data_IF_367069615770
#
_entry.id   IF_367069615770
#
_cell.length_a   1.000
_cell.length_b   1.000
_cell.length_c   1.000
_cell.angle_alpha   90.00
_cell.angle_beta   90.00
_cell.angle_gamma   90.00
#
_symmetry.space_group_name_H-M   'P 1'
#
loop_
_entity.id
_entity.type
_entity.pdbx_description
1 polymer ?
#
# COMPACT_ATOMS: atom_id res chain seq x y z
N UNK A 1 -2.55 5.65 -1.37
CA UNK A 1 -1.46 6.52 -0.64
C UNK A 1 -2.14 8.01 -0.29
N UNK A 2 -2.39 8.33 -1.29
CA UNK A 2 -2.04 10.49 -0.89
C UNK A 2 -3.49 10.61 -0.42
N UNK A 3 -4.86 9.88 -0.89
CA UNK A 3 -6.34 10.36 -0.23
C UNK A 3 -6.33 9.65 0.74
N UNK A 4 -6.04 8.18 1.01
CA UNK A 4 -6.34 7.19 1.93
C UNK A 4 -4.56 7.04 2.25
N UNK A 5 -3.85 7.63 3.24
CA UNK A 5 -2.67 7.82 3.77
C UNK A 5 -3.22 6.36 4.97
N UNK A 6 -2.22 4.94 5.22
CA UNK A 6 -2.37 4.36 6.03
C UNK A 6 -2.29 5.16 7.68
N UNK A 7 -1.37 6.09 7.79
CA UNK A 7 -1.43 6.74 9.00
C UNK A 7 -1.26 8.47 8.78
N UNK A 8 -2.75 8.70 8.95
CA UNK A 8 -3.05 9.73 8.42
C UNK A 8 -2.88 11.26 8.83
N UNK A 9 -1.93 11.07 10.57
CA UNK A 9 -1.28 12.43 11.09
C UNK A 9 -0.23 11.48 12.20
N UNK A 10 0.68 12.31 12.36
CA UNK A 10 1.81 12.16 13.02
C UNK A 10 2.49 13.29 14.03
N UNK A 11 2.57 12.31 15.14
CA UNK A 11 2.74 13.51 16.74
C UNK A 11 3.98 13.23 16.55
N UNK A 12 4.62 14.63 17.11
CA UNK A 12 6.02 14.87 17.44
C UNK A 12 5.85 15.74 19.00
N UNK A 13 6.62 15.07 20.05
CA UNK A 13 6.84 15.94 21.01
C UNK A 13 8.25 16.90 21.14
N UNK A 14 8.29 18.05 21.80
CA UNK A 14 9.18 19.22 21.51
C UNK A 14 9.61 18.63 22.58
N UNK A 15 10.69 18.50 22.88
CA UNK A 15 12.24 18.60 23.70
C UNK A 15 12.69 19.67 24.17
N UNK A 16 12.76 20.50 23.83
CA UNK A 16 13.32 22.51 23.78
C UNK A 16 11.83 23.13 23.04
N UNK A 17 12.04 24.20 23.67
CA UNK A 17 11.08 25.77 22.72
C UNK A 17 12.48 25.63 21.24
N UNK A 18 11.34 26.31 20.58
CA UNK A 18 12.20 26.03 19.24
C UNK A 18 10.78 26.84 18.34
N UNK A 19 11.26 27.32 17.07
CA UNK A 19 10.81 28.65 16.10
C UNK A 19 10.76 27.30 14.99
N UNK A 20 9.79 27.02 14.50
CA UNK A 20 9.26 26.91 13.37
C UNK A 20 9.81 27.61 11.96
N UNK A 21 10.31 27.07 10.78
CA UNK A 21 10.34 27.85 9.30
C UNK A 21 9.50 28.95 9.13
N UNK A 22 8.05 28.95 9.43
CA UNK A 22 7.28 29.85 9.77
C UNK A 22 7.13 31.35 10.29
N UNK A 23 7.78 30.94 11.26
CA UNK A 23 7.84 31.95 12.19
C UNK A 23 7.26 31.56 14.03
N UNK A 24 6.65 30.36 13.81
CA UNK A 24 5.96 29.95 14.24
C UNK A 24 6.58 29.08 15.78
N UNK A 25 6.63 29.77 17.25
CA UNK A 25 7.13 29.43 18.54
C UNK A 25 6.40 27.86 18.82
N UNK A 26 7.02 27.32 19.02
CA UNK A 26 6.55 25.45 19.69
C UNK A 26 7.41 25.49 20.90
N UNK A 27 6.65 25.58 21.89
CA UNK A 27 7.31 25.19 23.70
C UNK A 27 7.65 23.44 23.84
N UNK A 28 8.25 24.10 24.90
CA UNK A 28 9.29 22.62 25.67
C UNK A 28 8.03 22.07 26.22
N UNK A 29 7.06 20.40 25.82
CA UNK A 29 6.50 19.66 26.39
C UNK A 29 5.27 19.81 25.26
N UNK A 30 5.20 20.41 24.17
CA UNK A 30 4.00 20.36 23.24
C UNK A 30 3.92 19.21 22.24
N UNK A 31 3.16 19.42 22.05
CA UNK A 31 2.57 17.95 20.76
C UNK A 31 2.65 19.05 19.41
N UNK A 32 3.56 18.71 18.16
CA UNK A 32 3.46 19.39 16.98
C UNK A 32 2.82 18.13 16.37
N UNK A 33 1.87 17.80 15.74
CA UNK A 33 1.46 17.30 14.32
C UNK A 33 1.31 17.83 13.30
N UNK A 34 1.67 16.91 12.12
CA UNK A 34 1.47 17.12 10.56
C UNK A 34 0.14 16.07 10.34
N UNK A 35 -0.48 16.36 9.20
CA UNK A 35 -1.56 15.49 8.91
C UNK A 35 -1.80 15.32 7.28
N UNK A 36 -0.63 14.14 7.05
CA UNK A 36 -1.19 13.85 5.70
C UNK A 36 -1.99 13.63 5.13
N UNK A 37 -3.02 13.30 6.05
CA UNK A 37 -4.72 12.91 5.18
C UNK A 37 -5.32 14.55 4.29
N UNK A 38 -4.90 15.51 5.43
CA UNK A 38 -5.38 16.88 5.00
C UNK A 38 -4.39 17.55 4.20
N UNK A 39 -3.08 17.24 3.84
CA UNK A 39 -2.21 17.82 3.10
C UNK A 39 -2.74 17.31 1.48
N UNK A 40 -3.09 15.85 1.65
CA UNK A 40 -3.27 15.42 0.37
C UNK A 40 -4.59 15.77 -0.23
N UNK A 41 -5.21 16.80 0.56
CA UNK A 41 -6.80 17.38 0.03
C UNK A 41 -6.63 19.52 0.03
N UNK A 42 -5.31 19.15 -0.03
CA UNK A 42 -5.52 20.98 0.00
C UNK A 42 -5.17 21.40 -1.10
N UNK A 43 -6.45 22.39 -2.02
CA UNK A 43 -5.95 22.92 -3.22
C UNK A 43 -4.85 23.66 -3.55
N UNK A 44 -4.13 24.38 -2.33
CA UNK A 44 -3.13 25.24 -2.63
C UNK A 44 -1.86 24.29 -2.99
N UNK A 45 -2.01 22.81 -2.73
CA UNK A 45 -0.97 21.62 -2.70
C UNK A 45 -1.28 20.93 -4.06
N UNK A 46 -2.30 20.69 -4.28
CA UNK A 46 -2.74 19.76 -5.24
C UNK A 46 -3.83 20.45 -6.24
N UNK A 47 -3.95 21.76 -6.20
CA UNK A 47 -4.96 22.30 -7.28
C UNK A 47 -6.39 21.43 -7.33
N UNK A 48 -7.15 22.24 -7.71
CA UNK A 48 -8.73 22.39 -7.61
C UNK A 48 -8.95 20.44 -8.08
N UNK A 49 -8.25 19.54 -8.17
CA UNK A 49 -8.50 18.58 -8.47
C UNK A 49 -8.11 17.85 -7.74
N UNK A 50 -7.51 17.96 -6.19
CA UNK A 50 -7.15 17.20 -5.52
C UNK A 50 -7.77 16.20 -4.72
N UNK A 51 -9.46 16.35 -4.72
CA UNK A 51 -10.21 15.17 -4.51
C UNK A 51 -10.13 13.94 -5.65
N UNK A 52 -9.55 14.41 -7.21
CA UNK A 52 -9.85 13.36 -7.73
C UNK A 52 -8.47 12.21 -7.60
N UNK A 53 -9.43 10.88 -8.00
CA UNK A 53 -8.15 9.89 -8.08
C UNK A 53 -7.56 9.85 -9.38
N UNK A 54 -6.57 10.34 -9.72
CA UNK A 54 -5.57 10.23 -11.15
C UNK A 54 -4.58 9.93 -10.80
N UNK A 55 -4.19 8.55 -11.24
CA UNK A 55 -2.73 8.05 -11.18
C UNK A 55 -2.01 8.39 -11.84
N UNK A 56 -2.28 9.06 -13.16
CA UNK A 56 -1.26 9.71 -13.77
C UNK A 56 -0.71 11.14 -13.60
N UNK A 57 -1.22 11.56 -12.70
CA UNK A 57 -0.21 12.71 -12.06
C UNK A 57 1.05 12.12 -11.06
N UNK A 58 1.56 11.01 -11.13
CA UNK A 58 2.63 10.73 -11.19
C UNK A 58 3.53 10.01 -11.92
N UNK A 59 2.94 10.43 -13.41
CA UNK A 59 3.62 10.25 -14.35
C UNK A 59 4.38 11.13 -15.27
N UNK A 60 5.39 11.48 -16.08
CA UNK A 60 5.80 12.21 -16.84
C UNK A 60 5.35 11.81 -18.16
N UNK A 61 5.56 13.06 -18.73
CA UNK A 61 5.21 12.89 -20.73
C UNK A 61 5.36 12.08 -21.38
N UNK A 62 6.11 11.32 -20.95
CA UNK A 62 6.70 9.27 -21.87
C UNK A 62 6.17 8.63 -20.51
N UNK A 63 5.07 9.20 -19.92
CA UNK A 63 4.32 7.33 -18.86
C UNK A 63 5.79 7.27 -18.05
N UNK A 64 6.59 7.84 -18.20
CA UNK A 64 7.79 7.83 -17.19
C UNK A 64 7.35 7.57 -15.51
N UNK A 65 7.72 7.17 -14.06
CA UNK A 65 7.12 7.67 -13.21
C UNK A 65 8.04 8.66 -12.64
N UNK A 66 7.48 9.65 -12.31
CA UNK A 66 7.76 11.15 -11.34
C UNK A 66 7.75 10.94 -10.48
N UNK A 67 9.01 10.49 -9.24
CA UNK A 67 8.58 10.53 -7.73
C UNK A 67 8.33 12.24 -7.53
N UNK A 68 7.65 12.51 -6.04
CA UNK A 68 6.81 13.00 -5.79
C UNK A 68 7.90 13.92 -4.29
N UNK A 69 8.41 14.79 -4.08
CA UNK A 69 8.79 15.52 -2.75
C UNK A 69 8.10 15.22 -2.01
N UNK A 70 8.78 14.61 -0.60
CA UNK A 70 7.81 13.63 0.46
C UNK A 70 7.24 14.80 1.80
N UNK A 71 7.78 15.99 1.20
CA UNK A 71 7.30 16.88 2.04
C UNK A 71 5.90 17.07 1.68
N UNK A 72 5.41 17.06 -0.27
CA UNK A 72 4.31 17.87 -0.73
C UNK A 72 3.31 16.34 -0.69
N UNK A 73 3.93 15.25 -0.66
CA UNK A 73 3.74 13.76 -0.32
C UNK A 73 3.99 12.57 1.02
N UNK A 74 3.47 13.53 2.46
CA UNK A 74 4.36 12.47 3.15
C UNK A 74 3.73 11.96 3.74
N UNK A 75 3.09 10.72 3.15
CA UNK A 75 2.71 9.41 3.22
C UNK A 75 3.38 8.51 3.87
N UNK A 76 4.68 8.57 3.70
CA UNK A 76 6.14 7.76 4.01
C UNK A 76 7.21 8.56 4.93
N UNK A 77 6.35 9.85 5.78
CA UNK A 77 7.00 10.75 6.40
C UNK A 77 8.26 11.19 5.81
N UNK A 78 8.78 12.31 5.81
CA UNK A 78 10.36 13.24 4.86
C UNK A 78 11.49 13.23 6.12
N UNK A 79 12.42 13.29 5.74
CA UNK A 79 13.54 13.71 6.34
C UNK A 79 14.55 12.33 6.80
N UNK A 80 14.87 12.78 8.16
CA UNK A 80 15.53 11.94 9.07
C UNK A 80 14.57 10.69 9.60
N UNK A 81 13.34 10.87 9.33
CA UNK A 81 11.98 10.14 10.58
C UNK A 81 11.24 9.61 9.43
N UNK A 82 11.99 9.76 7.88
CA UNK A 82 11.35 8.81 6.61
C UNK A 82 11.54 7.22 7.32
N UNK A 83 9.96 6.69 6.78
CA UNK A 83 9.96 5.26 7.00
C UNK A 83 11.14 4.38 6.52
N UNK A 84 11.75 3.60 7.49
CA UNK A 84 12.36 2.78 6.97
C UNK A 84 11.76 1.33 6.00
N UNK A 85 10.37 1.20 6.22
CA UNK A 85 9.44 -0.32 5.69
C UNK A 85 8.97 0.53 3.87
N UNK A 86 9.21 1.98 3.71
CA UNK A 86 8.55 2.20 2.43
C UNK A 86 9.01 1.31 1.36
N UNK A 87 10.14 0.86 1.11
CA UNK A 87 10.29 0.39 -0.17
C UNK A 87 9.60 -0.99 0.42
N UNK A 88 9.76 -1.92 0.91
CA UNK A 88 9.53 -2.87 1.22
C UNK A 88 7.92 -2.91 0.87
N UNK A 89 7.01 -1.88 1.81
CA UNK A 89 5.70 -1.54 1.20
C UNK A 89 5.53 -1.73 -0.11
N UNK A 90 6.12 -0.73 -0.66
CA UNK A 90 5.53 -0.64 -2.06
C UNK A 90 6.05 -2.01 -2.90
N UNK A 91 7.08 -2.57 -2.95
CA UNK A 91 7.03 -3.78 -3.39
C UNK A 91 6.08 -4.99 -3.16
N UNK A 92 5.67 -5.28 -1.83
CA UNK A 92 4.35 -6.06 -1.33
C UNK A 92 3.21 -5.16 -1.80
N UNK A 93 2.81 -4.00 -2.33
CA UNK A 93 1.52 -3.22 -2.71
C UNK A 93 1.42 -3.65 -3.91
N UNK A 94 2.42 -3.39 -4.55
CA UNK A 94 2.84 -3.70 -5.83
C UNK A 94 2.25 -5.74 -6.37
N UNK A 95 3.18 -6.48 -5.83
CA UNK A 95 3.04 -7.50 -6.23
C UNK A 95 1.52 -7.89 -5.70
N UNK A 96 1.21 -7.57 -4.96
CA UNK A 96 -0.37 -7.76 -4.29
C UNK A 96 -1.06 -7.37 -5.60
N UNK A 97 -0.91 -6.46 -6.10
CA UNK A 97 -2.20 -5.61 -6.85
C UNK A 97 -2.17 -6.48 -8.23
N UNK A 98 -1.07 -6.74 -8.84
CA UNK A 98 -0.17 -7.25 -9.65
C UNK A 98 -1.22 -8.85 -9.84
N UNK A 99 -0.76 -9.42 -9.04
CA UNK A 99 -1.27 -11.12 -8.60
C UNK A 99 -2.88 -10.76 -8.73
N UNK A 100 -3.60 -9.53 -8.08
CA UNK A 100 -4.85 -9.62 -8.33
C UNK A 100 -5.61 -9.01 -9.65
N UNK A 101 -4.57 -8.38 -10.31
CA UNK A 101 -5.22 -7.95 -11.68
C UNK A 101 -5.44 -8.79 -12.63
N UNK A 102 -4.54 -9.45 -12.65
CA UNK A 102 -3.98 -11.02 -13.58
C UNK A 102 -5.20 -11.87 -13.46
N UNK A 103 -5.14 -11.89 -12.48
CA UNK A 103 -6.23 -13.91 -11.85
C UNK A 103 -7.29 -13.24 -11.86
N UNK A 104 -8.03 -12.04 -11.53
CA UNK A 104 -8.82 -11.49 -11.07
C UNK A 104 -9.58 -10.54 -11.66
N UNK A 105 -10.94 -10.48 -12.04
CA UNK A 105 -11.94 -9.27 -12.33
C UNK A 105 -12.41 -8.96 -11.29
N UNK A 106 -12.65 -7.70 -10.20
CA UNK A 106 -13.09 -7.40 -8.59
C UNK A 106 -13.92 -5.83 -9.37
N UNK A 107 -15.48 -6.55 -8.32
CA UNK A 107 -16.43 -5.72 -8.61
C UNK A 107 -16.73 -5.15 -7.40
N UNK A 108 -16.94 -3.81 -7.14
CA UNK A 108 -17.51 -3.48 -5.60
C UNK A 108 -18.93 -3.76 -5.47
N UNK A 109 -18.80 -4.40 -4.10
CA UNK A 109 -20.56 -4.71 -4.00
C UNK A 109 -20.66 -4.21 -2.82
N UNK A 110 -20.81 -2.92 -2.81
CA UNK A 110 -21.10 -1.58 -2.18
C UNK A 110 -21.31 -0.51 -2.56
N UNK A 111 -21.13 0.53 -1.57
CA UNK A 111 -21.12 2.24 -1.34
C UNK A 111 -19.32 2.24 -1.32
N UNK A 112 -19.53 3.67 -0.53
CA UNK A 112 -17.72 3.78 -0.47
C UNK A 112 -17.83 3.78 1.04
N UNK A 113 -16.78 2.93 1.50
CA UNK A 113 -16.59 2.28 3.04
C UNK A 113 -16.33 3.67 3.89
N UNK A 114 -17.46 3.63 4.84
CA UNK A 114 -16.67 4.39 6.32
C UNK A 114 -15.46 4.38 6.60
N UNK A 115 -14.34 4.98 6.67
CA UNK A 115 -13.28 4.99 7.49
C UNK A 115 -13.21 5.42 8.54
N UNK A 116 -12.68 4.73 9.72
CA UNK A 116 -12.60 5.21 10.98
C UNK A 116 -10.83 5.45 11.23
N UNK A 117 -10.86 7.02 11.76
CA UNK A 117 -9.43 7.21 11.93
C UNK A 117 -8.94 6.33 13.46
N UNK A 118 -7.67 5.72 13.36
CA UNK A 118 -7.22 5.54 14.94
C UNK A 118 -6.10 5.95 14.75
N UNK A 119 -5.03 4.96 15.01
CA UNK A 119 -3.63 5.09 14.57
C UNK A 119 -3.60 4.94 13.38
N UNK A 120 -4.20 4.24 12.41
CA UNK A 120 -4.31 4.43 11.12
C UNK A 120 -5.30 4.30 10.92
N UNK A 121 -5.80 4.80 9.33
CA UNK A 121 -6.82 4.53 8.66
C UNK A 121 -7.05 3.42 8.11
N UNK A 122 -8.48 3.01 9.03
CA UNK A 122 -8.63 1.31 7.69
C UNK A 122 -10.40 1.45 7.52
N UNK A 123 -11.33 0.43 6.53
CA UNK A 123 -12.33 0.73 6.87
C UNK A 123 -13.26 -0.33 7.75
N UNK A 124 -14.31 0.68 8.26
CA UNK A 124 -14.88 0.03 9.38
C UNK A 124 -15.32 -1.42 9.16
N UNK A 125 -16.10 -1.70 7.92
CA UNK A 125 -16.78 -3.09 7.43
C UNK A 125 -15.79 -3.63 6.36
N UNK A 126 -14.73 -3.38 6.39
CA UNK A 126 -14.00 -3.35 4.64
C UNK A 126 -14.45 -3.06 3.75
N UNK A 127 -14.50 -3.60 2.85
CA UNK A 127 -14.82 -3.51 1.33
C UNK A 127 -15.57 -4.64 1.16
N UNK A 128 -17.20 -4.67 0.68
CA UNK A 128 -17.50 -6.43 0.00
C UNK A 128 -16.73 -6.09 -1.34
N UNK A 129 -16.25 -6.64 -1.83
CA UNK A 129 -15.84 -7.04 -3.30
C UNK A 129 -16.50 -8.58 -3.84
N UNK A 130 -17.16 -8.32 -4.75
CA UNK A 130 -17.09 -9.61 -6.08
C UNK A 130 -15.96 -9.85 -6.51
N UNK A 131 -15.45 -11.16 -6.44
CA UNK A 131 -14.32 -11.87 -7.08
C UNK A 131 -15.14 -12.84 -8.36
N UNK A 132 -14.37 -12.21 -9.44
CA UNK A 132 -14.19 -13.60 -10.59
C UNK A 132 -13.08 -14.11 -11.01
N UNK A 133 -12.87 -14.98 -11.50
CA UNK A 133 -11.75 -15.74 -12.06
C UNK A 133 -11.39 -15.24 -13.60
N UNK A 134 -10.32 -14.20 -14.27
CA UNK A 134 -10.51 -13.81 -14.94
C UNK A 134 -9.77 -14.94 -16.38
N UNK A 135 -10.48 -15.28 -17.10
CA UNK A 135 -10.02 -15.90 -18.52
C UNK A 135 -8.94 -15.59 -18.99
N UNK A 136 -7.41 -16.32 -19.01
CA UNK A 136 -6.49 -15.60 -18.96
C UNK A 136 -6.27 -14.83 -20.45
N UNK A 137 -5.90 -13.85 -20.95
CA UNK A 137 -6.02 -13.13 -22.08
C UNK A 137 -5.06 -13.97 -23.09
N UNK A 138 -5.50 -14.37 -24.23
CA UNK A 138 -5.08 -15.89 -25.30
C UNK A 138 -3.60 -15.03 -25.83
N UNK A 139 -3.95 -13.44 -25.71
CA UNK A 139 -2.35 -12.41 -26.40
C UNK A 139 -1.65 -12.10 -25.66
N UNK A 140 -1.29 -12.53 -24.36
CA UNK A 140 0.07 -12.72 -23.45
C UNK A 140 0.87 -14.01 -23.84
N UNK A 141 1.71 -13.56 -24.61
CA UNK A 141 2.62 -15.23 -25.02
C UNK A 141 3.24 -15.65 -23.70
N UNK A 142 3.48 -16.57 -23.66
CA UNK A 142 4.01 -17.21 -22.44
C UNK A 142 5.22 -16.66 -22.72
N UNK A 143 6.07 -16.47 -21.20
CA UNK A 143 6.90 -15.64 -21.03
C UNK A 143 8.27 -16.91 -21.67
N UNK A 144 8.95 -15.85 -22.58
CA UNK A 144 10.28 -16.50 -23.52
C UNK A 144 10.85 -17.22 -22.03
N UNK A 145 10.92 -16.78 -21.29
CA UNK A 145 11.77 -17.96 -20.22
C UNK A 145 10.65 -18.26 -18.82
N UNK A 146 9.75 -19.54 -18.90
CA UNK A 146 9.04 -20.66 -18.19
C UNK A 146 9.98 -20.67 -16.51
N UNK A 147 11.38 -19.93 -16.77
CA UNK A 147 11.71 -19.78 -15.28
C UNK A 147 12.12 -18.44 -14.68
N UNK A 148 11.61 -17.45 -15.84
CA UNK A 148 11.78 -15.88 -15.43
C UNK A 148 10.37 -15.67 -13.69
N UNK A 149 9.46 -16.49 -13.65
CA UNK A 149 9.12 -16.58 -12.56
C UNK A 149 8.82 -18.09 -11.92
N UNK A 150 9.88 -18.14 -11.02
CA UNK A 150 9.27 -19.81 -10.67
C UNK A 150 8.15 -20.13 -10.24
N UNK A 151 7.89 -21.12 -11.14
CA UNK A 151 6.49 -21.64 -10.68
C UNK A 151 6.35 -22.67 -9.45
N UNK A 152 7.39 -22.75 -8.81
CA UNK A 152 7.57 -23.64 -7.82
C UNK A 152 7.61 -22.46 -6.79
N UNK A 153 7.34 -23.17 -5.49
CA UNK A 153 7.57 -22.62 -4.23
C UNK A 153 9.01 -22.68 -4.00
N UNK A 154 9.50 -23.71 -4.24
CA UNK A 154 10.86 -23.68 -3.82
C UNK A 154 12.18 -23.57 -5.10
N UNK A 155 11.46 -22.78 -6.16
CA UNK A 155 12.39 -21.94 -6.79
C UNK A 155 12.62 -20.53 -6.75
N UNK A 156 11.97 -19.91 -6.16
CA UNK A 156 12.24 -18.37 -5.44
C UNK A 156 13.04 -18.67 -4.26
N UNK A 157 13.53 -19.78 -3.10
CA UNK A 157 14.67 -19.75 -2.21
C UNK A 157 15.56 -20.01 -2.94
N UNK A 158 15.80 -20.16 -4.20
CA UNK A 158 17.59 -20.26 -4.52
C UNK A 158 18.53 -19.19 -5.03
N UNK A 159 17.24 -18.05 -5.56
CA UNK A 159 17.74 -16.91 -6.58
C UNK A 159 17.89 -16.05 -5.97
N UNK A 160 17.58 -15.86 -4.54
CA UNK A 160 18.03 -14.25 -3.68
C UNK A 160 19.37 -14.90 -2.89
N UNK A 161 20.66 -14.72 -3.24
CA UNK A 161 21.97 -14.42 -2.95
C UNK A 161 21.75 -13.46 -1.73
N UNK A 162 21.56 -13.84 -0.49
CA UNK A 162 21.77 -13.52 0.73
C UNK A 162 22.39 -11.65 0.95
N UNK A 163 22.05 -10.67 0.67
CA UNK A 163 22.33 -9.54 0.87
C UNK A 163 22.46 -8.96 2.06
N UNK A 164 21.26 -9.78 2.88
CA UNK A 164 20.30 -9.20 4.00
C UNK A 164 20.00 -10.06 5.09
N UNK A 165 20.02 -10.56 6.09
CA UNK A 165 20.03 -11.64 6.76
C UNK A 165 18.62 -10.95 7.69
N UNK A 166 17.61 -10.57 7.37
CA UNK A 166 16.32 -10.16 8.31
C UNK A 166 16.02 -11.23 8.18
N UNK A 167 15.69 -12.54 9.51
CA UNK A 167 14.82 -13.77 9.07
C UNK A 167 13.35 -13.31 9.12
N UNK A 168 12.58 -12.30 9.34
CA UNK A 168 11.72 -11.16 9.38
C UNK A 168 10.69 -11.25 7.74
N UNK A 169 11.89 -11.14 6.56
CA UNK A 169 11.65 -11.14 5.45
C UNK A 169 10.90 -12.60 4.91
N UNK A 170 11.49 -13.45 5.20
CA UNK A 170 11.19 -15.01 4.86
C UNK A 170 10.13 -15.56 5.40
N UNK A 171 9.75 -15.17 6.53
CA UNK A 171 8.90 -15.85 7.22
C UNK A 171 6.98 -14.61 6.43
N UNK A 172 7.35 -13.58 6.19
CA UNK A 172 6.02 -12.80 5.63
C UNK A 172 5.87 -13.38 4.31
N UNK A 173 6.79 -14.05 3.27
CA UNK A 173 6.36 -14.53 1.97
C UNK A 173 6.14 -16.21 2.16
N UNK A 174 6.49 -16.86 2.94
CA UNK A 174 5.52 -17.98 3.31
C UNK A 174 4.48 -17.79 3.96
N UNK A 175 3.83 -16.97 4.64
CA UNK A 175 2.89 -16.70 5.19
C UNK A 175 1.77 -16.34 4.27
N UNK A 176 1.97 -15.61 3.24
CA UNK A 176 1.58 -15.23 2.25
C UNK A 176 0.81 -15.83 1.23
N UNK A 177 2.32 -16.83 0.93
CA UNK A 177 1.53 -18.05 0.05
C UNK A 177 1.12 -19.11 0.66
N UNK A 178 0.86 -19.37 2.07
CA UNK A 178 0.17 -20.15 2.88
C UNK A 178 -1.49 -19.83 2.97
N UNK A 179 -1.33 -18.65 3.00
CA UNK A 179 -2.98 -17.95 2.85
C UNK A 179 -3.11 -17.79 1.65
N UNK A 180 -2.67 -17.79 0.29
CA UNK A 180 -3.07 -17.95 -0.88
C UNK A 180 -3.24 -19.40 -1.23
N UNK A 181 -2.38 -20.24 -0.53
CA UNK A 181 -2.91 -21.68 -0.94
C UNK A 181 -3.93 -21.85 -0.28
N UNK A 182 -4.26 -21.70 1.02
CA UNK A 182 -5.75 -21.70 1.55
C UNK A 182 -6.61 -21.28 0.91
N UNK A 183 -6.64 -20.52 0.09
CA UNK A 183 -7.91 -19.77 -0.86
C UNK A 183 -8.04 -20.96 -1.84
N UNK A 184 -6.83 -21.43 -2.31
CA UNK A 184 -6.98 -22.66 -3.59
C UNK A 184 -7.75 -23.76 -2.71
N UNK A 185 -8.04 -23.83 -1.69
CA UNK A 185 -8.91 -25.39 -1.16
C UNK A 185 -10.22 -25.24 -0.89
N UNK A 186 -10.84 -24.31 -0.89
CA UNK A 186 -12.31 -23.86 -0.79
C UNK A 186 -13.18 -23.43 -1.92
N UNK A 187 -13.04 -24.27 -3.57
CA UNK A 187 -13.19 -23.75 -4.64
C UNK A 187 -14.50 -24.90 -4.71
N UNK A 188 -14.75 -25.77 -4.14
CA UNK A 188 -15.85 -26.75 -4.26
C UNK A 188 -16.95 -26.26 -3.53
N UNK A 189 -17.90 -25.33 -3.68
CA UNK A 189 -19.39 -25.62 -3.40
C UNK A 189 -20.22 -24.36 -3.80
N UNK A 190 -20.91 -24.01 -5.12
CA UNK A 190 -21.86 -23.22 -5.39
C UNK A 190 -21.43 -21.67 -5.59
N UNK A 191 -20.89 -21.10 -6.42
CA UNK A 191 -21.53 -20.32 -7.18
C UNK A 191 -21.25 -18.95 -7.03
N UNK A 192 -21.05 -18.72 -5.81
CA UNK A 192 -20.66 -17.30 -5.37
C UNK A 192 -20.32 -17.03 -3.90
N UNK A 193 -18.95 -17.03 -3.73
CA UNK A 193 -18.27 -16.22 -2.60
C UNK A 193 -18.31 -15.29 -2.48
N UNK A 194 -18.96 -14.23 -1.43
CA UNK A 194 -18.58 -13.23 -0.41
C UNK A 194 -17.64 -13.39 0.15
N UNK A 195 -16.24 -12.82 -0.49
CA UNK A 195 -15.37 -12.92 0.62
C UNK A 195 -15.27 -11.20 1.15
N UNK A 196 -15.07 -11.19 2.40
CA UNK A 196 -14.95 -10.51 3.63
C UNK A 196 -13.60 -10.07 3.40
N UNK A 197 -12.59 -9.65 2.87
CA UNK A 197 -11.20 -8.90 2.95
C UNK A 197 -11.16 -8.14 4.12
N UNK A 198 -10.50 -9.17 5.43
CA UNK A 198 -9.45 -8.07 6.61
C UNK A 198 -8.35 -8.22 6.05
N UNK A 199 -8.05 -7.25 5.92
CA UNK A 199 -6.48 -6.85 5.70
C UNK A 199 -6.03 -5.92 6.77
N UNK A 200 -5.83 -6.98 7.81
CA UNK A 200 -5.21 -7.23 9.35
C UNK A 200 -3.73 -6.96 8.62
N UNK A 201 -3.26 -5.13 8.05
CA UNK A 201 -1.52 -5.63 7.82
C UNK A 201 -1.05 -4.84 9.08
N UNK A 202 -0.95 -5.97 10.16
CA UNK A 202 0.22 -5.99 11.67
C UNK A 202 1.19 -6.05 10.79
N UNK A 203 2.04 -5.21 9.82
CA UNK A 203 3.52 -4.70 10.26
C UNK A 203 3.48 -4.16 11.24
N UNK A 204 4.08 -5.41 12.02
CA UNK A 204 4.96 -4.53 12.91
C UNK A 204 5.50 -3.28 13.07
N UNK A 205 5.35 -2.42 14.33
CA UNK A 205 5.90 -0.87 14.80
C UNK A 205 7.13 -1.70 15.16
#
# INVERSE_FOLDING_TARGET
MRLYPPVPANTSHCLADDVLPDGTKVGKGWFVSYNAYAVGRMTAVWGEDYGKFRPERWLGTGGEFRPESPFRFPASHGGARTCPGKEMAYVQMKSIAACLIEKFTLEVAGGRPEMLLCLTLHMKDGLPVRVRERTPLADFPPPENPNLFPTSPQALVGSLKPTYPCPCIISMYVHLEVELSRMELRSHINGSIMWQFRFCLLIFC
#
